data_IF_293939435625
#
_entry.id   IF_293939435625
#
_cell.length_a   1.000
_cell.length_b   1.000
_cell.length_c   1.000
_cell.angle_alpha   90.00
_cell.angle_beta   90.00
_cell.angle_gamma   90.00
#
_symmetry.space_group_name_H-M   'P 1'
#
loop_
_entity.id
_entity.type
_entity.pdbx_description
1 polymer ?
#
# COMPACT_ATOMS: atom_id res chain seq x y z
N UNK A 1 -6.38 7.91 8.16
CA UNK A 1 -6.72 7.58 6.55
C UNK A 1 -5.30 7.66 5.41
N UNK A 2 -4.55 8.25 5.73
CA UNK A 2 -3.18 8.34 4.92
C UNK A 2 -2.32 7.46 5.19
N UNK A 3 -2.02 6.15 6.14
CA UNK A 3 -1.39 5.39 5.83
C UNK A 3 -1.76 3.98 5.12
N UNK A 4 -2.86 4.10 5.52
CA UNK A 4 -3.92 2.55 4.34
C UNK A 4 -3.38 2.79 2.98
N UNK A 5 -3.82 4.71 2.52
CA UNK A 5 -3.16 4.60 1.00
C UNK A 5 -2.00 4.69 1.02
N UNK A 6 -0.86 4.91 2.05
CA UNK A 6 0.65 4.84 1.78
C UNK A 6 0.73 3.25 1.70
N UNK A 7 0.21 2.02 2.43
CA UNK A 7 0.35 0.35 2.36
C UNK A 7 0.08 -0.20 1.33
N UNK A 8 -1.26 0.81 0.83
CA UNK A 8 -1.74 0.04 -0.88
C UNK A 8 -1.12 0.33 -1.77
N UNK A 9 -0.69 1.65 -1.81
CA UNK A 9 0.25 2.54 -2.90
C UNK A 9 1.59 1.37 -3.21
N UNK A 10 1.80 1.19 -1.91
CA UNK A 10 3.33 0.64 -1.72
C UNK A 10 3.29 -0.61 -2.89
N UNK A 11 2.11 -1.33 -2.20
CA UNK A 11 2.28 -3.00 -2.85
C UNK A 11 1.62 -2.51 -4.39
N UNK A 12 0.62 -1.53 -4.67
CA UNK A 12 0.84 -0.91 -6.24
C UNK A 12 1.74 -1.05 -7.17
N UNK A 13 2.58 0.10 -6.86
CA UNK A 13 3.66 0.53 -7.14
C UNK A 13 5.20 -0.91 -7.48
N UNK A 14 5.20 -1.60 -6.63
CA UNK A 14 5.75 -2.94 -6.38
C UNK A 14 5.44 -3.65 -7.89
N UNK A 15 4.20 -3.89 -7.24
CA UNK A 15 3.86 -4.72 -8.89
C UNK A 15 3.51 -4.13 -10.11
N UNK A 16 3.09 -2.97 -9.79
CA UNK A 16 2.94 -2.53 -12.05
C UNK A 16 4.32 -2.13 -11.95
N UNK A 17 5.30 -1.48 -11.62
CA UNK A 17 6.42 -0.87 -11.82
C UNK A 17 7.44 -2.11 -11.82
N UNK A 18 7.47 -3.59 -11.84
CA UNK A 18 8.15 -4.44 -12.00
C UNK A 18 8.63 -4.11 -13.52
N UNK A 19 7.70 -3.71 -14.70
CA UNK A 19 8.15 -3.73 -15.93
C UNK A 19 7.95 -2.61 -16.06
N UNK A 20 9.02 -1.50 -17.17
CA UNK A 20 8.73 -0.87 -17.96
C UNK A 20 7.71 -0.13 -18.75
N UNK A 21 6.43 0.44 -18.09
CA UNK A 21 5.26 0.95 -19.16
C UNK A 21 5.32 2.18 -20.31
N UNK A 22 5.56 1.60 -21.80
CA UNK A 22 5.49 2.28 -22.77
C UNK A 22 4.55 3.56 -22.88
N UNK A 23 3.77 3.66 -21.90
CA UNK A 23 2.72 5.13 -21.89
C UNK A 23 1.68 4.61 -20.39
N UNK A 24 1.06 6.09 -20.17
CA UNK A 24 0.18 6.02 -18.81
C UNK A 24 -0.64 5.28 -19.14
N UNK A 25 -1.44 4.81 -20.26
CA UNK A 25 -2.62 3.78 -20.51
C UNK A 25 -2.00 2.61 -20.16
N UNK A 26 -0.62 1.94 -20.23
CA UNK A 26 -0.16 0.59 -19.92
C UNK A 26 -0.30 0.71 -18.34
N UNK A 27 0.25 1.78 -17.82
CA UNK A 27 0.50 1.61 -16.37
C UNK A 27 -0.88 1.58 -15.31
N UNK A 28 -1.97 2.50 -16.41
CA UNK A 28 -3.62 2.40 -15.68
C UNK A 28 -3.74 0.78 -15.37
N UNK A 29 -3.66 -0.04 -17.26
CA UNK A 29 -4.09 -1.47 -16.84
C UNK A 29 -3.20 -2.13 -15.88
N UNK A 30 -2.13 -1.94 -15.92
CA UNK A 30 -1.33 -2.88 -15.13
C UNK A 30 -2.13 -2.33 -13.29
N UNK A 31 -1.93 -1.08 -13.02
CA UNK A 31 -2.52 -0.89 -11.73
C UNK A 31 -3.93 -1.41 -11.31
N UNK A 32 -4.56 -1.72 -12.31
CA UNK A 32 -5.87 -2.16 -12.16
C UNK A 32 -5.62 -3.86 -11.91
N UNK A 33 -5.06 -4.08 -12.40
CA UNK A 33 -4.81 -5.82 -12.74
C UNK A 33 -4.45 -6.05 -11.58
N UNK A 34 -2.61 -5.14 -10.66
CA UNK A 34 -2.62 -5.10 -9.18
C UNK A 34 -3.28 -5.02 -8.17
N UNK A 35 -4.16 -4.33 -8.07
CA UNK A 35 -5.57 -3.96 -7.57
C UNK A 35 -6.32 -5.29 -7.15
N UNK A 36 -7.06 -5.53 -8.25
CA UNK A 36 -7.56 -6.99 -8.46
C UNK A 36 -6.76 -8.51 -7.93
N UNK A 37 -5.54 -8.72 -7.77
CA UNK A 37 -4.66 -9.16 -7.36
C UNK A 37 -4.28 -8.97 -5.98
N UNK A 38 -5.22 -8.20 -5.22
CA UNK A 38 -4.61 -7.43 -3.81
C UNK A 38 -5.93 -8.45 -3.13
N UNK A 39 -5.83 -9.34 -1.97
CA UNK A 39 -6.34 -10.61 -1.66
C UNK A 39 -7.23 -9.73 -0.38
N UNK A 40 -8.60 -10.17 -0.09
CA UNK A 40 -9.19 -9.06 0.78
C UNK A 40 -8.32 -9.79 2.35
N UNK A 41 -7.58 -10.57 2.55
CA UNK A 41 -7.05 -11.22 3.25
C UNK A 41 -5.97 -10.44 4.00
N UNK A 42 -5.31 -9.59 2.98
CA UNK A 42 -4.33 -8.60 2.49
C UNK A 42 -5.07 -7.28 3.02
N UNK A 43 -6.07 -7.08 2.69
CA UNK A 43 -6.42 -6.02 3.23
C UNK A 43 -6.80 -5.87 4.53
N UNK A 44 -7.63 -6.64 5.00
CA UNK A 44 -7.80 -6.64 6.48
C UNK A 44 -6.81 -6.81 7.30
N UNK A 45 -5.72 -7.17 7.03
CA UNK A 45 -3.91 -7.38 7.35
C UNK A 45 -3.45 -5.38 7.34
N UNK A 46 -3.68 -4.85 6.29
CA UNK A 46 -3.73 -3.66 6.39
C UNK A 46 -4.20 -2.83 7.19
N UNK A 47 -5.22 -3.11 7.13
CA UNK A 47 -6.11 -2.09 8.48
C UNK A 47 -6.31 -2.48 9.76
N UNK A 48 -6.05 -3.96 9.81
CA UNK A 48 -5.53 -4.48 11.15
C UNK A 48 -4.48 -3.92 12.50
N UNK A 49 -3.43 -3.86 10.69
CA UNK A 49 -1.98 -3.14 11.57
C UNK A 49 -1.56 -1.55 11.28
N UNK A 50 -3.33 -0.78 10.79
CA UNK A 50 -3.51 0.50 11.29
C UNK A 50 -3.22 0.82 12.41
N UNK A 51 -3.91 0.49 13.37
CA UNK A 51 -4.19 0.73 14.22
C UNK A 51 -3.14 0.54 15.43
N UNK A 52 -2.42 -0.40 15.03
CA UNK A 52 -0.85 -0.53 15.77
C UNK A 52 -0.23 0.31 15.39
N UNK A 53 0.20 0.79 14.24
CA UNK A 53 1.40 1.62 13.71
C UNK A 53 1.06 3.02 13.91
N UNK A 54 -0.41 3.23 14.45
CA UNK A 54 -0.52 4.68 14.98
C UNK A 54 -0.48 4.12 16.33
N UNK A 55 -0.75 3.38 17.49
CA UNK A 55 -0.14 3.08 18.70
C UNK A 55 1.04 3.70 18.77
N UNK A 56 2.49 3.15 17.73
CA UNK A 56 3.54 2.99 17.99
C UNK A 56 4.31 4.64 17.82
N UNK A 57 3.39 5.07 16.67
CA UNK A 57 3.53 6.23 16.52
C UNK A 57 3.33 7.68 17.99
N UNK A 58 2.44 7.16 18.09
CA UNK A 58 1.94 7.80 19.40
C UNK A 58 3.45 7.86 20.34
N UNK A 59 3.44 5.96 20.46
CA UNK A 59 4.96 5.76 21.80
C UNK A 59 5.27 6.12 21.37
N UNK A 60 6.33 6.33 19.91
CA UNK A 60 7.42 6.81 20.00
C UNK A 60 7.45 8.51 19.91
N UNK A 61 5.89 9.36 20.51
CA UNK A 61 6.01 10.70 20.22
C UNK A 61 6.15 11.05 19.00
N UNK A 62 5.46 10.67 17.77
CA UNK A 62 6.51 11.40 16.10
C UNK A 62 7.44 10.80 15.82
N UNK A 63 8.25 10.55 16.68
CA UNK A 63 9.62 9.76 16.13
C UNK A 63 9.70 8.42 14.89
N UNK A 64 10.38 7.88 14.49
CA UNK A 64 10.52 6.66 13.52
C UNK A 64 10.72 5.42 14.96
N UNK A 65 9.38 4.78 14.14
CA UNK A 65 8.99 3.28 14.59
C UNK A 65 8.95 2.46 13.67
N UNK A 66 9.45 0.79 13.73
CA UNK A 66 9.35 -0.12 12.91
C UNK A 66 8.01 -1.02 13.21
#
# INVERSE_FOLDING_TARGET
MVFLEYSIWSILEEKACQKSHPNVESLKRALKKAWKEISLETLEKIADNFPKRLKACVDANGGHFE
#
